data_IF_495505548390
#
_entry.id   IF_495505548390
#
_cell.length_a   1.000
_cell.length_b   1.000
_cell.length_c   1.000
_cell.angle_alpha   90.00
_cell.angle_beta   90.00
_cell.angle_gamma   90.00
#
_symmetry.space_group_name_H-M   'P 1'
#
loop_
_entity.id
_entity.type
_entity.pdbx_description
1 polymer ?
#
# COMPACT_ATOMS: atom_id res chain seq x y z
N UNK A 1 -4.17 5.50 -21.72
CA UNK A 1 -3.32 5.01 -22.22
C UNK A 1 -2.43 5.45 -23.20
N UNK A 2 -2.41 5.56 -24.03
CA UNK A 2 -1.16 6.36 -25.08
C UNK A 2 -0.39 7.43 -24.13
N UNK A 3 -1.32 8.37 -23.76
CA UNK A 3 -0.44 9.62 -23.11
C UNK A 3 0.60 9.13 -21.99
N UNK A 4 -0.01 7.89 -20.84
CA UNK A 4 1.09 7.59 -19.99
C UNK A 4 1.96 6.42 -20.59
N UNK A 5 1.91 5.94 -21.53
CA UNK A 5 3.17 5.29 -22.66
C UNK A 5 4.23 6.28 -22.47
N UNK A 6 3.68 7.14 -23.31
CA UNK A 6 4.46 8.60 -23.79
C UNK A 6 5.67 8.58 -22.83
N UNK A 7 4.75 9.01 -21.50
CA UNK A 7 5.28 9.31 -20.41
C UNK A 7 6.08 8.40 -19.70
N UNK A 8 5.83 7.34 -19.05
CA UNK A 8 6.74 6.36 -18.96
C UNK A 8 8.16 6.14 -19.88
N UNK A 9 7.86 6.27 -20.86
CA UNK A 9 9.21 6.01 -21.81
C UNK A 9 10.00 7.19 -21.44
N UNK A 10 9.36 8.43 -21.73
CA UNK A 10 10.23 9.56 -21.19
C UNK A 10 11.13 9.16 -20.18
N UNK A 11 10.87 8.58 -18.67
CA UNK A 11 10.74 8.27 -17.80
C UNK A 11 12.38 7.21 -18.50
N UNK A 12 11.92 6.08 -19.21
CA UNK A 12 13.41 5.66 -19.15
C UNK A 12 15.10 5.46 -19.61
N UNK A 13 14.90 7.24 -20.24
CA UNK A 13 16.20 7.49 -19.78
C UNK A 13 16.78 8.22 -18.21
N UNK A 14 15.99 8.11 -17.47
CA UNK A 14 16.38 8.51 -16.36
C UNK A 14 16.40 7.77 -15.63
N UNK A 15 15.80 6.40 -15.23
CA UNK A 15 15.96 5.24 -14.83
C UNK A 15 17.47 4.54 -14.97
N UNK A 16 17.91 4.30 -13.58
CA UNK A 16 19.31 3.65 -14.01
C UNK A 16 18.51 2.00 -14.67
N UNK A 17 19.52 1.31 -15.57
CA UNK A 17 19.79 0.31 -16.59
C UNK A 17 18.70 -0.66 -16.15
N UNK A 18 18.52 -0.99 -15.03
CA UNK A 18 17.84 -2.19 -14.28
C UNK A 18 17.01 -1.93 -13.70
N UNK A 19 15.96 -1.03 -14.03
CA UNK A 19 14.68 -0.42 -13.11
C UNK A 19 13.55 -0.85 -14.22
N UNK A 20 12.10 -1.42 -13.86
CA UNK A 20 11.03 -1.47 -14.04
C UNK A 20 10.52 -0.38 -13.58
N UNK A 21 9.02 -0.28 -13.90
CA UNK A 21 8.02 0.44 -13.24
C UNK A 21 6.80 0.14 -13.95
N UNK A 22 5.76 0.82 -13.28
CA UNK A 22 4.35 0.11 -13.48
C UNK A 22 3.28 1.52 -13.60
N UNK A 23 2.21 1.45 -13.94
CA UNK A 23 1.53 2.46 -13.93
C UNK A 23 0.06 2.00 -14.08
N UNK A 24 -0.78 1.89 -13.18
CA UNK A 24 -2.44 1.48 -13.51
C UNK A 24 -3.42 2.39 -13.06
N UNK A 25 -4.45 2.83 -14.08
CA UNK A 25 -5.53 4.06 -14.00
C UNK A 25 -6.57 3.50 -13.66
N UNK A 26 -7.49 3.55 -12.52
CA UNK A 26 -8.65 3.02 -12.58
C UNK A 26 -9.90 4.30 -12.07
N UNK A 27 -11.17 4.38 -13.03
CA UNK A 27 -12.19 5.22 -12.81
C UNK A 27 -12.64 4.63 -11.02
N UNK A 28 -12.75 5.51 -10.47
CA UNK A 28 -12.91 5.04 -8.75
C UNK A 28 -14.53 4.64 -8.87
N UNK A 29 -15.09 5.72 -10.02
CA UNK A 29 -17.03 4.94 -9.15
C UNK A 29 -17.42 3.66 -10.40
N UNK A 30 -16.56 3.00 -10.75
CA UNK A 30 -17.41 1.85 -11.60
C UNK A 30 -16.10 0.41 -11.56
N UNK A 31 -14.61 0.69 -11.46
CA UNK A 31 -13.54 0.19 -11.21
C UNK A 31 -12.99 -0.10 -12.69
N UNK A 32 -13.13 0.36 -13.65
CA UNK A 32 -12.67 0.40 -14.99
C UNK A 32 -11.39 0.65 -15.25
N UNK A 33 -10.68 -0.19 -15.23
CA UNK A 33 -9.12 0.10 -16.05
C UNK A 33 -8.98 0.90 -17.22
N UNK A 34 -8.51 2.31 -16.92
CA UNK A 34 -8.35 3.81 -18.15
C UNK A 34 -7.13 3.31 -18.89
N UNK A 35 -5.90 2.70 -17.91
CA UNK A 35 -4.78 2.98 -18.61
C UNK A 35 -3.95 1.64 -17.48
N UNK A 36 -3.36 0.79 -18.77
CA UNK A 36 -2.44 -0.58 -17.47
C UNK A 36 -1.28 -0.49 -18.55
N UNK A 37 0.10 -0.27 -17.59
CA UNK A 37 1.26 -0.46 -18.13
C UNK A 37 1.94 -1.07 -16.99
N UNK A 38 2.22 -2.72 -17.20
CA UNK A 38 3.34 -3.33 -16.73
C UNK A 38 4.33 -3.37 -16.03
N UNK A 39 5.09 -2.62 -17.63
CA UNK A 39 6.30 -2.35 -17.24
C UNK A 39 6.92 -0.65 -18.10
N UNK A 40 7.95 -0.62 -18.20
CA UNK A 40 8.65 0.61 -18.86
C UNK A 40 8.92 0.01 -20.85
N UNK A 41 8.61 -0.72 -21.11
CA UNK A 41 9.15 -0.75 -22.39
C UNK A 41 9.16 -2.59 -22.35
N UNK A 42 8.03 -3.83 -22.92
CA UNK A 42 8.28 -4.79 -23.01
C UNK A 42 9.15 -5.35 -23.61
N UNK A 43 10.05 -4.96 -24.70
CA UNK A 43 10.59 -5.61 -25.71
C UNK A 43 12.27 -5.46 -24.90
N UNK A 44 12.32 -4.06 -23.54
CA UNK A 44 13.51 -4.00 -22.80
C UNK A 44 13.70 -5.17 -22.08
N UNK A 45 14.54 -6.19 -22.54
CA UNK A 45 14.95 -7.79 -21.52
C UNK A 45 16.09 -7.39 -20.38
N UNK A 46 16.51 -6.44 -20.85
CA UNK A 46 17.40 -5.94 -19.63
C UNK A 46 17.22 -5.19 -18.24
N UNK A 47 15.71 -4.42 -18.30
CA UNK A 47 14.57 -4.20 -17.40
C UNK A 47 13.69 -5.47 -17.05
N UNK A 48 14.13 -6.60 -17.70
CA UNK A 48 12.51 -7.22 -17.55
C UNK A 48 11.72 -6.85 -18.11
N UNK A 49 11.29 -6.59 -18.97
CA UNK A 49 9.96 -6.19 -19.78
C UNK A 49 9.24 -7.07 -19.59
N UNK A 50 9.24 -7.90 -19.66
CA UNK A 50 8.00 -9.31 -19.84
C UNK A 50 8.08 -9.35 -18.55
N UNK A 51 7.75 -8.97 -17.02
CA UNK A 51 7.56 -9.08 -15.80
C UNK A 51 6.50 -7.73 -15.66
N UNK A 52 5.22 -8.12 -16.05
CA UNK A 52 4.33 -7.57 -15.56
C UNK A 52 4.40 -7.05 -13.85
N UNK A 53 4.72 -5.64 -13.59
CA UNK A 53 4.88 -4.91 -12.46
C UNK A 53 3.62 -5.10 -11.17
N UNK A 54 2.71 -4.83 -11.94
CA UNK A 54 1.10 -4.54 -12.00
C UNK A 54 0.50 -5.57 -11.14
N UNK A 55 1.00 -7.50 -11.74
CA UNK A 55 1.05 -8.36 -11.01
C UNK A 55 1.90 -8.97 -9.97
N UNK A 56 2.78 -8.48 -10.43
CA UNK A 56 3.87 -8.60 -9.55
C UNK A 56 4.13 -8.70 -7.77
N UNK A 57 4.15 -9.47 -7.39
CA UNK A 57 4.41 -9.29 -5.34
C UNK A 57 5.57 -8.39 -5.34
N UNK A 58 5.27 -7.46 -4.47
CA UNK A 58 6.33 -5.91 -4.24
C UNK A 58 6.33 -6.55 -2.65
N UNK A 59 6.50 -5.34 -2.45
CA UNK A 59 6.93 -4.79 -0.45
C UNK A 59 5.86 -3.80 -1.50
N UNK A 60 4.54 -3.49 -0.37
CA UNK A 60 3.61 -2.53 -0.60
C UNK A 60 4.26 -1.33 0.44
N UNK A 61 5.43 -1.40 1.13
CA UNK A 61 5.84 -0.58 2.28
C UNK A 61 4.74 0.14 3.18
N UNK A 62 5.03 1.73 3.17
CA UNK A 62 3.84 2.54 3.89
C UNK A 62 3.02 2.91 3.44
N UNK A 63 2.62 2.44 1.66
CA UNK A 63 1.09 2.22 1.37
C UNK A 63 -0.08 1.52 2.58
N UNK A 64 0.81 0.51 3.14
CA UNK A 64 -0.44 0.44 4.18
C UNK A 64 -0.86 1.25 5.28
N UNK A 65 -0.32 2.24 5.60
CA UNK A 65 -0.95 2.83 6.79
C UNK A 65 -2.01 3.56 6.45
N UNK A 66 -2.51 4.27 5.19
CA UNK A 66 -3.81 4.44 5.48
C UNK A 66 -5.34 3.47 5.57
N UNK A 67 -4.85 2.53 5.02
CA UNK A 67 -5.56 1.30 6.04
C UNK A 67 -5.52 1.21 7.41
N UNK A 68 -4.46 0.97 7.65
CA UNK A 68 -4.45 0.51 9.43
C UNK A 68 -4.78 2.12 10.16
N UNK A 69 -5.01 3.21 9.60
CA UNK A 69 -4.87 4.29 10.39
C UNK A 69 -6.58 4.23 10.61
N UNK A 70 -7.40 4.33 9.03
CA UNK A 70 -9.04 3.86 9.02
C UNK A 70 -9.53 2.65 9.64
N UNK A 71 -9.13 1.58 9.68
CA UNK A 71 -9.65 0.70 10.56
C UNK A 71 -9.42 0.95 11.93
N UNK A 72 -8.26 1.32 12.43
CA UNK A 72 -8.19 1.74 13.84
C UNK A 72 -9.43 2.47 14.31
N UNK A 73 -9.21 3.92 13.27
CA UNK A 73 -10.64 4.79 13.38
C UNK A 73 -11.58 4.10 13.60
N UNK A 74 -12.44 3.41 12.76
CA UNK A 74 -13.24 1.91 12.82
C UNK A 74 -13.46 1.07 13.96
N UNK A 75 -12.47 1.18 14.58
CA UNK A 75 -12.19 0.31 15.54
C UNK A 75 -12.75 1.29 16.78
N UNK A 76 -12.69 2.29 16.89
CA UNK A 76 -12.78 3.66 18.04
C UNK A 76 -11.35 3.63 18.11
N UNK A 77 -10.63 3.46 18.39
CA UNK A 77 -9.08 2.99 19.05
C UNK A 77 -8.42 4.35 19.17
N UNK A 78 -8.73 4.85 17.40
CA UNK A 78 -7.97 6.81 17.52
C UNK A 78 -9.30 7.27 17.03
N UNK A 79 -8.79 8.77 17.35
CA UNK A 79 -9.90 9.66 16.13
C UNK A 79 -8.56 10.52 15.76
N UNK A 80 -8.43 11.39 14.45
CA UNK A 80 -7.51 12.23 13.69
C UNK A 80 -6.47 13.16 14.97
N UNK A 81 -6.95 13.48 15.46
CA UNK A 81 -6.03 13.95 16.63
C UNK A 81 -5.77 13.36 17.99
N UNK A 82 -6.12 12.23 18.07
CA UNK A 82 -5.11 11.11 18.86
C UNK A 82 -4.04 11.38 19.07
N UNK A 83 -3.30 11.87 20.24
CA UNK A 83 -1.69 12.06 19.95
C UNK A 83 -1.10 10.74 20.09
N UNK A 84 -0.60 10.11 18.82
CA UNK A 84 0.55 9.13 18.54
C UNK A 84 2.24 9.33 19.23
N UNK A 85 3.11 8.27 19.34
CA UNK A 85 4.60 8.82 20.06
C UNK A 85 5.29 8.79 18.83
N UNK A 86 6.38 9.56 18.43
CA UNK A 86 7.45 9.76 17.56
C UNK A 86 8.35 10.04 18.27
N UNK A 87 9.06 8.91 19.01
CA UNK A 87 10.15 8.92 20.07
C UNK A 87 10.78 7.87 19.61
N UNK A 88 12.41 7.49 20.48
CA UNK A 88 12.52 6.38 20.22
C UNK A 88 12.20 4.92 21.13
N UNK A 89 11.89 4.38 20.52
CA UNK A 89 11.74 3.09 21.31
C UNK A 89 12.25 2.01 20.66
N UNK A 90 13.07 1.22 21.55
CA UNK A 90 13.72 -0.24 21.97
C UNK A 90 12.88 -1.37 21.88
N UNK A 91 13.19 -2.16 20.40
CA UNK A 91 12.06 -3.40 20.31
C UNK A 91 12.97 -4.64 20.69
N UNK A 92 13.12 -5.44 21.61
CA UNK A 92 14.63 -5.82 21.71
C UNK A 92 15.80 -5.13 21.35
N UNK A 93 16.73 -6.32 20.35
CA UNK A 93 17.40 -5.21 19.79
C UNK A 93 17.15 -4.88 18.58
N UNK A 94 15.86 -4.81 18.03
CA UNK A 94 15.56 -4.02 16.86
C UNK A 94 14.97 -2.56 17.34
N UNK A 95 16.29 -1.67 16.61
CA UNK A 95 15.93 -0.39 16.29
C UNK A 95 15.47 0.51 15.14
N UNK A 96 13.92 0.53 15.22
CA UNK A 96 13.29 1.00 13.83
C UNK A 96 13.55 2.44 14.10
N UNK A 97 14.16 3.24 13.08
CA UNK A 97 14.39 4.71 12.92
C UNK A 97 13.62 5.29 11.98
N UNK A 98 13.46 6.46 11.70
CA UNK A 98 12.28 7.32 10.79
C UNK A 98 13.61 7.64 9.74
N UNK A 99 13.22 7.88 8.55
CA UNK A 99 14.47 7.92 7.61
C UNK A 99 14.70 9.72 7.58
N UNK A 100 13.83 9.93 8.58
CA UNK A 100 14.47 11.80 8.67
C UNK A 100 15.02 11.92 10.19
N UNK A 101 15.75 12.84 10.13
CA UNK A 101 17.34 13.18 11.11
C UNK A 101 16.54 13.61 12.44
N UNK A 102 15.47 12.96 12.65
CA UNK A 102 14.98 13.33 14.60
C UNK A 102 13.51 13.12 14.82
N UNK A 103 13.37 12.95 16.12
CA UNK A 103 12.16 12.40 16.57
C UNK A 103 11.52 13.72 17.03
N UNK A 104 10.11 13.44 16.40
CA UNK A 104 8.79 14.80 16.53
C UNK A 104 8.33 14.60 18.31
N UNK A 105 8.26 13.74 18.96
CA UNK A 105 7.75 13.84 20.16
C UNK A 105 5.85 13.08 19.96
N UNK A 106 5.08 13.65 20.57
CA UNK A 106 3.54 13.47 20.49
C UNK A 106 3.11 14.44 19.59
N UNK A 107 2.96 13.22 18.64
CA UNK A 107 2.54 13.80 16.97
C UNK A 107 0.57 13.24 16.70
N UNK A 108 -0.27 14.17 16.36
CA UNK A 108 -1.55 13.96 16.18
C UNK A 108 -1.43 12.79 15.44
N UNK A 109 -2.39 11.76 14.57
CA UNK A 109 -2.71 10.72 13.97
C UNK A 109 -2.62 11.48 12.65
N UNK A 110 -3.18 12.40 12.63
CA UNK A 110 -3.70 13.47 11.06
C UNK A 110 -1.64 13.47 10.72
N UNK A 111 -1.05 14.17 11.34
CA UNK A 111 0.38 14.80 11.35
C UNK A 111 0.75 13.04 10.64
N UNK A 112 1.30 12.18 11.75
CA UNK A 112 2.29 11.37 12.17
C UNK A 112 1.47 10.07 10.49
N UNK A 113 0.20 10.50 10.12
CA UNK A 113 0.31 9.28 8.55
C UNK A 113 0.54 10.65 7.64
N UNK A 114 0.14 11.91 7.30
CA UNK A 114 0.76 12.45 6.31
C UNK A 114 2.36 12.98 6.32
N UNK A 115 3.24 12.74 7.08
CA UNK A 115 4.66 12.93 7.42
C UNK A 115 5.18 11.16 6.93
N UNK A 116 4.10 10.14 6.87
CA UNK A 116 4.26 8.88 6.99
C UNK A 116 5.12 8.45 8.30
N UNK A 117 5.28 8.48 8.96
CA UNK A 117 5.92 8.23 10.65
C UNK A 117 6.21 6.94 10.76
N UNK A 118 7.32 5.93 11.06
CA UNK A 118 7.38 4.74 11.47
C UNK A 118 6.64 4.53 12.59
N UNK A 119 7.51 5.22 13.50
CA UNK A 119 7.17 4.53 14.73
C UNK A 119 5.67 4.51 15.97
N UNK A 120 4.61 5.89 14.81
CA UNK A 120 3.51 5.92 15.53
C UNK A 120 2.46 4.42 14.70
N UNK A 121 2.93 4.64 13.27
CA UNK A 121 2.30 3.50 12.39
C UNK A 121 2.66 1.90 13.21
N UNK A 122 3.64 1.81 14.27
CA UNK A 122 4.22 0.32 14.13
C UNK A 122 3.84 0.55 15.51
N UNK A 123 3.36 1.53 16.33
CA UNK A 123 2.53 1.59 17.73
C UNK A 123 0.98 1.68 17.67
N UNK A 124 0.35 1.79 16.60
CA UNK A 124 -1.12 1.17 16.21
C UNK A 124 -0.99 0.06 15.79
N UNK A 125 -0.48 -0.33 15.31
CA UNK A 125 -0.52 -1.54 14.56
C UNK A 125 -0.36 -2.60 15.83
N UNK A 126 0.42 -2.31 16.85
CA UNK A 126 0.47 -2.87 17.84
C UNK A 126 -0.87 -2.87 18.68
N UNK A 127 -1.29 -1.95 18.88
CA UNK A 127 -2.63 -1.55 19.82
C UNK A 127 -3.98 -2.41 18.63
N UNK A 128 -3.52 -2.25 17.82
CA UNK A 128 -4.66 -2.63 16.46
C UNK A 128 -4.49 -4.01 15.90
N UNK A 129 -3.63 -5.16 16.20
CA UNK A 129 -2.94 -6.60 16.16
C UNK A 129 -2.40 -6.83 14.51
N UNK A 130 -1.70 -7.31 14.48
CA UNK A 130 -0.90 -7.55 13.23
C UNK A 130 -1.64 -8.74 12.52
N UNK A 131 -2.01 -9.68 13.45
CA UNK A 131 -2.99 -11.20 12.76
C UNK A 131 -4.12 -10.33 12.42
N UNK A 132 -4.81 -10.00 13.48
CA UNK A 132 -6.14 -8.72 13.34
C UNK A 132 -6.17 -8.15 11.57
N UNK A 133 -5.01 -7.60 11.41
CA UNK A 133 -4.78 -6.21 10.04
C UNK A 133 -4.77 -7.28 8.77
N UNK A 134 -4.20 -8.41 8.90
CA UNK A 134 -3.90 -9.23 7.84
C UNK A 134 -5.04 -9.68 7.36
N UNK A 135 -5.72 -10.09 8.36
CA UNK A 135 -7.23 -10.95 7.86
C UNK A 135 -8.03 -9.82 7.68
N UNK A 136 -8.32 -8.72 8.00
CA UNK A 136 -9.04 -7.16 7.73
C UNK A 136 -8.63 -6.82 6.02
N UNK A 137 -7.38 -7.00 5.56
CA UNK A 137 -7.01 -6.37 4.08
C UNK A 137 -7.10 -7.54 3.67
N UNK A 138 -7.16 -8.72 3.90
CA UNK A 138 -7.42 -10.53 2.93
C UNK A 138 -9.38 -10.02 2.89
N UNK A 139 -10.09 -9.78 3.72
CA UNK A 139 -10.86 -9.82 3.92
C UNK A 139 -11.53 -9.20 2.82
N UNK A 140 -11.12 -7.22 2.96
CA UNK A 140 -10.97 -6.11 2.10
C UNK A 140 -10.68 -6.32 0.72
N UNK A 141 -9.99 -7.46 0.31
CA UNK A 141 -9.78 -7.55 -1.04
C UNK A 141 -8.25 -7.39 -1.15
N UNK A 142 -7.52 -7.05 -0.19
CA UNK A 142 -6.08 -6.84 -0.09
C UNK A 142 -5.28 -8.02 0.23
N UNK A 143 -4.82 -9.30 0.14
CA UNK A 143 -5.05 -9.88 0.45
C UNK A 143 -2.72 -9.87 0.61
N UNK A 144 -2.14 -10.04 1.82
CA UNK A 144 -1.05 -9.59 2.24
C UNK A 144 -0.08 -11.12 2.29
N UNK A 145 1.32 -11.06 1.59
CA UNK A 145 1.69 -12.40 1.14
C UNK A 145 3.01 -12.34 2.58
N UNK A 146 3.21 -13.29 2.88
CA UNK A 146 3.99 -13.63 4.01
C UNK A 146 4.93 -14.88 3.54
N UNK A 147 6.28 -14.47 3.77
CA UNK A 147 7.18 -16.02 4.05
C UNK A 147 6.52 -17.33 4.48
N UNK A 148 7.20 -17.86 3.84
CA UNK A 148 6.54 -19.38 4.65
C UNK A 148 6.55 -19.74 5.68
N UNK A 149 5.58 -20.10 6.53
CA UNK A 149 5.41 -20.21 7.84
C UNK A 149 5.34 -19.04 8.78
N UNK A 150 5.51 -17.83 7.87
CA UNK A 150 5.95 -16.77 8.56
C UNK A 150 4.27 -16.10 9.17
N UNK A 151 4.48 -15.58 10.80
CA UNK A 151 2.91 -15.30 11.25
C UNK A 151 2.78 -13.72 10.81
N UNK A 152 1.64 -12.85 11.02
CA UNK A 152 1.55 -11.84 11.09
C UNK A 152 2.64 -10.91 11.93
N UNK A 153 3.29 -9.77 11.50
CA UNK A 153 4.69 -9.51 12.75
C UNK A 153 3.96 -7.74 12.48
N UNK A 154 4.88 -7.23 13.60
CA UNK A 154 4.68 -5.42 13.26
C UNK A 154 5.31 -5.01 12.25
N UNK A 155 6.28 -5.59 11.61
CA UNK A 155 6.99 -5.77 9.88
C UNK A 155 6.02 -5.18 8.96
N UNK A 156 4.97 -5.66 9.59
CA UNK A 156 3.72 -5.78 8.39
C UNK A 156 3.61 -4.21 7.29
N UNK A 157 3.38 -3.12 8.97
CA UNK A 157 3.36 -1.67 8.56
C UNK A 157 4.33 -0.90 7.73
N UNK A 158 5.70 -2.11 8.12
CA UNK A 158 7.05 -1.45 7.73
C UNK A 158 7.56 -1.64 6.07
N UNK A 159 6.72 -2.39 5.41
CA UNK A 159 6.80 -3.60 4.29
C UNK A 159 7.22 -4.90 4.43
N UNK A 160 7.07 -5.22 5.28
CA UNK A 160 7.72 -6.82 5.83
C UNK A 160 6.28 -7.79 5.29
N UNK A 161 5.73 -7.55 4.32
CA UNK A 161 5.18 -8.76 3.38
C UNK A 161 4.91 -8.52 2.10
N UNK A 162 4.43 -9.31 1.19
CA UNK A 162 4.12 -8.69 -0.73
C UNK A 162 2.53 -8.60 -0.48
N UNK A 163 2.59 -7.72 -1.38
CA UNK A 163 0.97 -7.23 -2.34
C UNK A 163 1.25 -6.79 -3.80
N UNK A 164 0.23 -6.85 -4.22
CA UNK A 164 -0.14 -6.77 -5.95
C UNK A 164 -0.32 -5.10 -5.91
N UNK A 165 0.39 -4.56 -6.82
CA UNK A 165 -0.33 -3.37 -7.14
C UNK A 165 -1.53 -3.06 -7.26
N UNK A 166 -2.11 -3.71 -8.39
CA UNK A 166 -3.65 -3.76 -8.67
C UNK A 166 -4.25 -4.01 -7.18
N UNK A 167 -4.39 -5.18 -6.51
CA UNK A 167 -5.16 -5.23 -4.88
C UNK A 167 -4.86 -3.90 -4.21
N UNK A 168 -3.85 -3.09 -4.26
CA UNK A 168 -2.91 -1.89 -3.34
C UNK A 168 -4.38 -1.02 -3.87
N UNK A 169 -4.85 -0.54 -5.44
CA UNK A 169 -5.80 0.03 -5.69
C UNK A 169 -7.11 -0.29 -5.94
N UNK A 170 -7.44 -1.70 -5.65
CA UNK A 170 -8.28 -2.20 -5.50
C UNK A 170 -8.99 -1.46 -3.66
N UNK A 171 -7.46 -1.74 -2.90
CA UNK A 171 -8.46 -1.02 -1.47
C UNK A 171 -7.99 0.23 -1.47
N UNK A 172 -6.96 0.97 -2.04
CA UNK A 172 -7.62 2.24 -1.92
C UNK A 172 -8.79 3.38 -2.63
N UNK A 173 -9.39 2.34 -3.51
CA UNK A 173 -10.93 3.08 -4.01
C UNK A 173 -12.00 2.75 -2.73
N UNK A 174 -11.60 1.92 -1.81
CA UNK A 174 -12.50 2.35 -0.88
C UNK A 174 -12.83 3.49 -0.12
N UNK A 175 -11.91 4.43 0.06
CA UNK A 175 -11.25 5.71 0.77
C UNK A 175 -12.69 6.59 -0.47
N UNK A 176 -12.66 6.46 -1.27
CA UNK A 176 -13.92 7.53 -2.17
C UNK A 176 -14.92 6.33 -2.47
N UNK A 177 -15.29 5.38 -1.96
CA UNK A 177 -16.39 4.49 -2.16
C UNK A 177 -16.58 4.20 -0.92
N UNK A 178 -17.34 5.01 -0.03
CA UNK A 178 -17.57 4.80 1.50
C UNK A 178 -17.03 3.55 2.30
N UNK A 179 -15.84 3.08 1.84
CA UNK A 179 -15.31 1.91 2.41
C UNK A 179 -15.55 0.66 1.96
N UNK A 180 -16.18 0.65 0.99
CA UNK A 180 -15.88 -0.50 -0.16
C UNK A 180 -14.67 -0.59 -1.19
N UNK A 181 -13.92 -1.36 -0.89
CA UNK A 181 -13.02 -1.57 -2.45
C UNK A 181 -13.70 -2.35 -3.09
N UNK A 182 -13.23 -2.45 -4.43
CA UNK A 182 -13.97 -3.30 -5.45
C UNK A 182 -12.55 -3.42 -6.10
N UNK A 183 -12.88 -4.96 -6.98
CA UNK A 183 -12.27 -5.70 -8.01
C UNK A 183 -11.98 -4.80 -9.15
N UNK A 184 -10.16 -4.25 -9.72
CA UNK A 184 -10.72 -3.78 -11.02
C UNK A 184 -11.44 -4.58 -12.41
N UNK A 185 -11.88 -3.87 -13.51
CA UNK A 185 -12.32 -4.00 -14.30
C UNK A 185 -11.83 -4.06 -15.64
N UNK A 186 -11.22 -5.01 -16.27
CA UNK A 186 -10.11 -4.96 -16.88
C UNK A 186 -11.09 -4.87 -18.84
N UNK A 187 -12.32 -5.68 -18.47
CA UNK A 187 -13.45 -5.70 -19.81
C UNK A 187 -14.42 -5.33 -19.70
N UNK A 188 -14.96 -4.63 -20.94
CA UNK A 188 -16.37 -4.25 -20.08
C UNK A 188 -17.50 -4.70 -20.07
N UNK A 189 -17.54 -5.80 -19.53
CA UNK A 189 -18.49 -6.78 -19.61
C UNK A 189 -18.21 -7.57 -17.72
N UNK A 190 -17.00 -7.09 -17.33
CA UNK A 190 -16.43 -7.40 -16.10
C UNK A 190 -17.47 -7.03 -14.92
N UNK A 191 -17.72 -7.83 -14.34
CA UNK A 191 -18.97 -7.38 -12.98
C UNK A 191 -18.45 -6.28 -12.20
N UNK A 192 -18.88 -5.26 -11.71
CA UNK A 192 -18.30 -4.58 -10.13
C UNK A 192 -18.31 -5.54 -9.15
N UNK A 193 -17.63 -6.68 -8.45
CA UNK A 193 -17.35 -6.90 -7.35
C UNK A 193 -16.75 -6.43 -6.04
N UNK A 194 -17.79 -6.22 -5.28
CA UNK A 194 -17.25 -4.87 -4.24
C UNK A 194 -17.14 -6.13 -2.67
N UNK A 195 -15.86 -5.14 -1.80
CA UNK A 195 -15.77 -5.93 -0.42
C UNK A 195 -15.53 -4.90 0.37
N UNK A 196 -16.22 -5.13 1.38
CA UNK A 196 -16.08 -4.08 2.66
C UNK A 196 -14.64 -4.02 3.23
N UNK A 197 -13.91 -2.76 3.38
CA UNK A 197 -12.61 -2.45 3.57
C UNK A 197 -12.36 -1.18 4.81
N UNK A 198 -13.20 -0.56 5.02
CA UNK A 198 -13.24 0.37 6.28
C UNK A 198 -14.49 0.68 6.76
#
# INVERSE_FOLDING_TARGET
>A
QRRLEDLLLGWRARLPEHTSAAIVVVETGNMAVRAYLGSVDINDARRFGHVDMISAMRSPGSTLKPFLYGMAMDAGLIHSESLLQDVPRRYGDYRPGNFSMGFSGPVSASSALALSLNLPAVQLLETYGPKRFAADMRNGGVPLSLPALAEPSLALILGGAGSRLEDLVSGYSALARGGKSARLRLQPQDELRERRML
#
